data_IF_270768865530
#
_entry.id   IF_270768865530
#
_cell.length_a   1.000
_cell.length_b   1.000
_cell.length_c   1.000
_cell.angle_alpha   90.00
_cell.angle_beta   90.00
_cell.angle_gamma   90.00
#
_symmetry.space_group_name_H-M   'P 1'
#
loop_
_entity.id
_entity.type
_entity.pdbx_description
1 polymer ?
#
# COMPACT_ATOMS: atom_id res chain seq x y z
N UNK A 1 13.34 -7.55 13.11
CA UNK A 1 12.63 -5.98 13.30
C UNK A 1 13.42 -4.86 13.02
N UNK A 2 14.88 -5.40 13.63
CA UNK A 2 15.98 -4.41 13.22
C UNK A 2 16.56 -3.57 12.49
N UNK A 3 16.15 -4.54 11.24
CA UNK A 3 16.92 -4.19 9.63
C UNK A 3 15.69 -2.91 9.11
N UNK A 4 14.57 -2.79 10.06
CA UNK A 4 13.95 -1.43 9.29
C UNK A 4 14.62 -0.01 9.93
N UNK A 5 14.77 -0.09 11.11
CA UNK A 5 15.53 0.76 11.93
C UNK A 5 17.10 1.43 11.55
N UNK A 6 17.48 0.04 10.67
CA UNK A 6 19.01 0.24 10.58
C UNK A 6 19.62 0.68 8.79
N UNK A 7 18.17 0.18 8.27
CA UNK A 7 18.22 0.84 6.88
C UNK A 7 17.97 2.07 6.52
N UNK A 8 17.44 2.41 7.36
CA UNK A 8 16.12 4.12 7.13
C UNK A 8 17.82 4.81 8.10
N UNK A 9 17.93 4.44 9.03
CA UNK A 9 19.04 5.50 9.28
C UNK A 9 20.60 5.37 8.13
N UNK A 10 20.89 4.13 7.84
CA UNK A 10 22.01 4.05 6.31
C UNK A 10 21.44 5.30 5.55
N UNK A 11 19.89 5.62 5.25
CA UNK A 11 19.80 6.61 4.23
C UNK A 11 19.64 7.61 4.31
N UNK A 12 19.32 8.04 5.63
CA UNK A 12 19.30 9.32 6.18
C UNK A 12 20.75 9.94 6.41
N UNK A 13 21.73 8.97 6.73
CA UNK A 13 23.20 8.82 6.78
C UNK A 13 23.66 9.59 5.82
N UNK A 14 23.35 8.38 4.36
CA UNK A 14 24.10 9.03 3.36
C UNK A 14 23.54 10.23 2.80
N UNK A 15 21.86 10.89 2.73
CA UNK A 15 21.33 11.97 2.45
C UNK A 15 22.23 12.94 3.01
N UNK A 16 22.21 13.09 4.51
CA UNK A 16 23.32 14.03 5.65
C UNK A 16 25.01 14.09 4.59
N UNK A 17 25.33 13.49 4.08
CA UNK A 17 26.40 13.19 4.08
C UNK A 17 26.58 13.54 2.15
N UNK A 18 25.80 13.36 1.29
CA UNK A 18 25.50 13.94 0.26
C UNK A 18 25.39 15.25 0.54
N UNK A 19 24.52 16.31 1.44
CA UNK A 19 24.08 17.27 1.60
C UNK A 19 26.10 18.20 2.18
N UNK A 20 26.76 17.58 2.92
CA UNK A 20 27.66 18.01 3.51
C UNK A 20 29.13 18.36 2.48
N UNK A 21 28.26 16.81 1.45
CA UNK A 21 29.80 16.99 0.47
C UNK A 21 29.59 18.38 -0.46
N UNK A 22 28.08 18.20 -0.99
CA UNK A 22 28.27 19.75 -1.35
C UNK A 22 28.93 21.25 -0.92
N UNK A 23 28.11 21.26 0.31
CA UNK A 23 28.74 22.33 1.36
C UNK A 23 30.36 22.22 1.13
N UNK A 24 30.62 21.37 1.35
CA UNK A 24 32.67 21.28 1.30
C UNK A 24 32.91 21.63 -0.49
N UNK A 25 32.21 21.05 -1.52
CA UNK A 25 32.70 21.36 -2.57
C UNK A 25 32.23 22.96 -3.22
N UNK A 26 31.44 23.45 -2.46
CA UNK A 26 31.14 25.50 -2.63
C UNK A 26 32.37 26.01 -2.07
N UNK A 27 33.06 25.49 -0.84
CA UNK A 27 34.11 25.84 -0.05
C UNK A 27 35.65 25.72 -0.28
N UNK A 28 35.72 24.54 -0.61
CA UNK A 28 37.02 24.02 -1.10
C UNK A 28 37.83 23.88 -2.54
N UNK A 29 38.59 24.39 -2.70
CA UNK A 29 39.61 24.61 -4.09
C UNK A 29 39.95 23.00 -4.32
N UNK A 30 40.53 22.18 -3.61
CA UNK A 30 40.99 21.13 -3.20
C UNK A 30 39.92 19.14 -3.71
N UNK A 31 40.79 18.82 -4.17
CA UNK A 31 39.52 17.47 -4.47
C UNK A 31 39.79 16.37 -3.71
N UNK A 32 41.11 16.66 -3.15
CA UNK A 32 41.57 14.90 -2.38
C UNK A 32 40.29 14.38 -1.47
N UNK A 33 38.70 15.09 -1.22
CA UNK A 33 38.41 14.78 0.26
C UNK A 33 37.36 13.68 -0.95
N UNK A 34 37.08 14.21 -2.35
CA UNK A 34 36.21 13.27 -2.77
C UNK A 34 36.05 11.94 -3.16
N UNK A 35 37.11 11.38 -3.50
CA UNK A 35 37.19 9.91 -3.35
C UNK A 35 37.06 9.54 -2.06
N UNK A 36 37.18 9.80 -0.82
CA UNK A 36 36.76 9.76 0.58
C UNK A 36 35.37 9.61 0.79
N UNK A 37 34.58 10.58 0.18
CA UNK A 37 33.25 10.40 0.45
C UNK A 37 32.48 9.63 0.00
N UNK A 38 33.17 9.54 -1.67
CA UNK A 38 32.71 8.50 -2.77
C UNK A 38 32.12 7.03 -2.08
N UNK A 39 33.65 6.30 -1.58
CA UNK A 39 34.12 5.39 -0.77
C UNK A 39 32.73 5.66 0.30
N UNK A 40 32.50 6.31 1.11
CA UNK A 40 31.71 5.91 1.79
C UNK A 40 30.17 5.92 1.74
N UNK A 41 29.72 6.82 0.61
CA UNK A 41 28.38 6.25 0.26
C UNK A 41 28.03 5.34 -0.53
N UNK A 42 29.22 4.82 -1.58
CA UNK A 42 28.71 3.44 -1.49
C UNK A 42 28.75 2.42 -0.42
N UNK A 43 29.54 2.60 1.05
CA UNK A 43 29.28 1.99 2.07
C UNK A 43 27.80 1.80 2.27
N UNK A 44 27.50 3.24 2.15
CA UNK A 44 25.98 3.05 2.81
C UNK A 44 25.09 3.07 1.73
N UNK A 45 25.25 2.66 0.51
CA UNK A 45 24.30 2.26 -0.63
C UNK A 45 24.22 0.86 -0.05
N UNK A 46 25.58 0.07 -0.07
CA UNK A 46 25.55 -1.50 0.05
C UNK A 46 25.13 -1.81 1.32
N UNK A 47 25.65 -0.84 2.54
CA UNK A 47 24.22 -1.06 3.59
C UNK A 47 22.92 -1.11 3.59
N UNK A 48 22.66 -0.15 2.93
CA UNK A 48 21.01 0.01 2.92
C UNK A 48 20.40 -0.96 1.89
N UNK A 49 21.08 -1.47 1.05
CA UNK A 49 20.91 -2.47 -0.06
C UNK A 49 20.81 -3.87 1.00
N UNK A 50 21.27 -4.30 1.63
CA UNK A 50 21.83 -5.36 2.08
C UNK A 50 20.22 -5.65 3.57
N UNK A 51 20.21 -4.29 4.57
CA UNK A 51 19.34 -4.31 4.99
C UNK A 51 17.97 -4.26 4.72
N UNK A 52 17.51 -3.34 3.16
CA UNK A 52 16.51 -3.55 2.58
C UNK A 52 16.06 -4.92 1.78
N UNK A 53 16.92 -5.43 1.50
CA UNK A 53 16.64 -7.45 0.57
C UNK A 53 16.08 -7.73 2.06
N UNK A 54 16.91 -7.81 3.26
CA UNK A 54 16.41 -9.22 4.16
C UNK A 54 15.38 -8.36 5.33
N UNK A 55 15.14 -6.87 5.20
CA UNK A 55 13.35 -6.58 5.82
C UNK A 55 12.25 -7.11 5.05
N UNK A 56 12.71 -7.08 3.29
CA UNK A 56 11.55 -7.16 2.74
C UNK A 56 11.53 -8.85 2.49
N UNK A 57 12.51 -9.80 2.66
CA UNK A 57 12.65 -11.02 2.26
C UNK A 57 11.76 -11.98 3.75
N UNK A 58 12.61 -11.19 5.54
CA UNK A 58 11.67 -11.48 6.18
C UNK A 58 10.40 -11.38 6.43
N UNK A 59 9.86 -10.15 5.99
CA UNK A 59 8.43 -9.79 6.25
C UNK A 59 7.41 -10.09 5.23
N UNK A 60 7.92 -10.66 3.66
CA UNK A 60 7.37 -11.18 2.56
C UNK A 60 6.97 -12.86 3.40
N UNK A 61 7.96 -13.12 2.99
CA UNK A 61 8.24 -15.01 4.13
C UNK A 61 6.96 -14.74 4.98
N UNK A 62 7.38 -14.23 6.07
CA UNK A 62 6.53 -14.75 7.26
C UNK A 62 5.34 -14.09 7.19
N UNK A 63 4.54 -13.24 6.21
CA UNK A 63 3.22 -12.89 5.66
C UNK A 63 2.46 -13.82 5.11
N UNK A 64 3.45 -14.70 4.18
CA UNK A 64 2.81 -15.50 3.29
C UNK A 64 2.68 -17.27 3.69
N UNK A 65 3.75 -17.18 5.12
CA UNK A 65 3.71 -18.68 5.76
C UNK A 65 2.31 -17.78 6.81
N UNK A 66 2.04 -17.00 7.18
CA UNK A 66 0.59 -16.52 8.56
C UNK A 66 -0.77 -16.97 7.39
N UNK A 67 -0.32 -16.09 6.22
CA UNK A 67 -1.58 -16.30 5.11
C UNK A 67 -1.75 -17.94 4.35
N UNK A 68 -0.96 -18.84 4.23
CA UNK A 68 -1.39 -20.17 4.20
C UNK A 68 -1.95 -21.15 5.47
N UNK A 69 -0.99 -20.32 6.85
CA UNK A 69 -1.31 -21.31 7.88
C UNK A 69 -3.22 -21.13 7.78
N UNK A 70 -3.57 -19.47 8.01
CA UNK A 70 -4.77 -18.61 8.23
C UNK A 70 -6.02 -19.84 7.03
N UNK A 71 -5.72 -19.69 6.19
CA UNK A 71 -6.47 -20.57 4.63
C UNK A 71 -6.29 -21.91 4.91
N UNK A 72 -5.48 -22.54 5.82
CA UNK A 72 -6.07 -23.76 6.36
C UNK A 72 -6.81 -23.99 7.19
N UNK A 73 -6.71 -23.32 8.43
CA UNK A 73 -7.32 -23.36 9.58
C UNK A 73 -8.50 -23.08 9.21
N UNK A 74 -9.05 -22.38 8.25
CA UNK A 74 -10.28 -22.09 8.03
C UNK A 74 -11.11 -22.73 7.24
N UNK A 75 -10.16 -23.59 6.41
CA UNK A 75 -10.56 -24.70 4.93
C UNK A 75 -10.71 -25.87 5.75
N UNK A 76 -10.01 -26.25 7.25
CA UNK A 76 -10.37 -27.39 7.71
C UNK A 76 -11.52 -27.12 8.76
N UNK A 77 -11.71 -26.10 9.57
CA UNK A 77 -12.91 -25.43 9.95
C UNK A 77 -14.52 -25.40 9.15
N UNK A 78 -13.62 -25.53 8.19
CA UNK A 78 -15.64 -24.87 7.14
C UNK A 78 -15.72 -26.30 6.53
N UNK A 79 -14.42 -27.95 6.59
CA UNK A 79 -15.15 -28.75 5.75
C UNK A 79 -15.37 -29.73 7.26
N UNK A 80 -15.59 -29.10 8.12
CA UNK A 80 -16.17 -30.16 9.64
C UNK A 80 -17.35 -29.19 9.96
N UNK A 81 -18.28 -28.37 9.32
CA UNK A 81 -19.55 -27.87 9.42
C UNK A 81 -20.70 -28.71 9.02
N UNK A 82 -21.76 -28.74 9.97
CA UNK A 82 -22.58 -29.07 9.64
C UNK A 82 -23.48 -28.87 7.95
N UNK A 83 -23.82 -29.84 7.70
CA UNK A 83 -25.13 -29.92 6.22
C UNK A 83 -25.75 -28.75 5.96
N UNK A 84 -26.44 -28.48 7.01
CA UNK A 84 -27.34 -27.38 7.31
C UNK A 84 -26.54 -25.85 6.89
N UNK A 85 -25.29 -26.13 7.46
CA UNK A 85 -24.58 -24.47 7.56
C UNK A 85 -24.15 -24.59 5.74
N UNK A 86 -24.15 -25.75 5.20
CA UNK A 86 -23.75 -25.69 3.34
C UNK A 86 -24.63 -25.08 2.47
N UNK A 87 -26.22 -25.68 3.36
CA UNK A 87 -27.64 -25.56 2.51
C UNK A 87 -27.34 -24.25 2.51
N UNK A 88 -27.73 -23.46 3.83
CA UNK A 88 -27.77 -22.35 3.86
C UNK A 88 -26.89 -21.34 3.49
N UNK A 89 -25.18 -21.30 3.01
CA UNK A 89 -24.62 -20.34 2.71
C UNK A 89 -24.16 -20.91 1.38
N UNK A 90 -24.01 -20.13 0.58
CA UNK A 90 -23.55 -20.55 -0.82
C UNK A 90 -21.91 -20.48 -0.71
N UNK A 91 -21.75 -22.04 -0.89
CA UNK A 91 -19.98 -22.25 -0.41
C UNK A 91 -18.94 -21.75 -0.99
N UNK A 92 -19.47 -20.87 -2.48
CA UNK A 92 -18.63 -20.31 -3.25
C UNK A 92 -18.39 -18.86 -2.96
N UNK A 93 -19.33 -18.27 -1.97
CA UNK A 93 -19.50 -17.12 -1.71
C UNK A 93 -18.39 -16.84 -0.32
N UNK A 94 -18.67 -17.96 0.51
CA UNK A 94 -18.19 -18.20 1.87
C UNK A 94 -16.66 -18.05 1.43
N UNK A 95 -15.98 -19.08 0.37
CA UNK A 95 -14.53 -19.48 0.18
C UNK A 95 -14.19 -18.09 -0.75
N UNK A 96 -14.75 -17.42 -0.93
CA UNK A 96 -14.32 -16.25 -1.57
C UNK A 96 -14.64 -14.82 -0.76
N UNK A 97 -15.04 -14.82 0.17
CA UNK A 97 -15.06 -13.66 1.16
C UNK A 97 -13.66 -14.26 2.26
N UNK A 98 -14.01 -15.07 2.33
CA UNK A 98 -12.83 -15.74 3.77
C UNK A 98 -11.26 -15.52 2.64
N UNK A 99 -10.87 -16.31 1.67
CA UNK A 99 -9.97 -15.83 0.83
C UNK A 99 -9.75 -14.38 0.20
N UNK A 100 -11.06 -13.54 0.40
CA UNK A 100 -10.46 -12.23 0.56
C UNK A 100 -9.87 -11.46 1.61
N UNK A 101 -10.57 -11.67 2.71
CA UNK A 101 -10.21 -11.76 3.87
C UNK A 101 -8.65 -11.72 4.55
N UNK A 102 -8.50 -13.22 4.42
CA UNK A 102 -7.06 -13.75 4.78
C UNK A 102 -5.72 -12.86 3.54
N UNK A 103 -6.46 -12.52 2.60
CA UNK A 103 -5.29 -11.70 1.69
C UNK A 103 -5.44 -10.29 2.33
N UNK A 104 -6.51 -9.56 2.96
CA UNK A 104 -6.34 -8.14 3.36
C UNK A 104 -5.74 -8.12 4.74
N UNK A 105 -5.61 -9.30 5.32
CA UNK A 105 -4.92 -9.61 6.54
C UNK A 105 -3.29 -9.72 6.32
N UNK A 106 -2.92 -10.64 5.00
CA UNK A 106 -1.68 -10.52 4.45
C UNK A 106 -1.13 -9.32 4.17
N UNK A 107 -1.88 -8.56 3.75
CA UNK A 107 -1.49 -7.28 2.86
C UNK A 107 -1.05 -6.21 3.99
N UNK A 108 -1.84 -6.06 5.78
CA UNK A 108 -1.72 -5.84 6.59
C UNK A 108 -0.93 -6.28 7.01
N UNK A 109 -0.18 -7.46 7.17
CA UNK A 109 1.12 -7.87 8.13
C UNK A 109 2.36 -7.85 7.56
N UNK A 110 2.20 -8.04 5.92
CA UNK A 110 3.44 -7.71 5.26
C UNK A 110 3.75 -6.27 4.84
N UNK A 111 3.17 -5.99 3.90
CA UNK A 111 3.37 -4.26 3.18
C UNK A 111 2.89 -3.19 4.67
N UNK A 112 1.95 -3.40 4.79
CA UNK A 112 1.09 -2.36 5.74
C UNK A 112 1.65 -1.87 6.73
N UNK A 113 2.54 -3.25 7.95
CA UNK A 113 3.22 -3.00 8.40
C UNK A 113 4.39 -2.40 8.66
N UNK A 114 5.21 -3.07 7.26
CA UNK A 114 6.45 -2.52 7.02
C UNK A 114 6.34 -1.21 6.74
N UNK A 115 5.84 -0.43 5.88
CA UNK A 115 5.31 0.75 5.58
C UNK A 115 5.03 1.99 6.96
N UNK A 116 4.43 1.43 7.70
CA UNK A 116 3.64 2.07 8.90
C UNK A 116 4.96 1.98 9.94
N UNK A 117 5.81 0.70 10.06
CA UNK A 117 7.35 0.94 10.95
C UNK A 117 7.69 1.82 10.45
N UNK A 118 8.61 1.42 8.98
CA UNK A 118 9.35 2.30 8.19
C UNK A 118 8.84 3.39 8.14
N UNK A 119 7.60 4.15 8.27
CA UNK A 119 7.32 5.90 8.73
C UNK A 119 7.79 6.55 9.98
N UNK A 120 7.26 5.36 11.04
CA UNK A 120 7.45 5.61 12.19
C UNK A 120 8.53 6.10 12.36
N UNK A 121 9.81 4.98 11.88
CA UNK A 121 11.21 5.51 12.29
C UNK A 121 11.73 6.63 11.32
N UNK A 122 11.42 6.60 9.85
CA UNK A 122 12.45 7.53 9.32
C UNK A 122 11.54 8.67 9.52
N UNK A 123 10.39 9.30 9.81
CA UNK A 123 9.85 10.92 9.84
C UNK A 123 10.47 11.39 10.89
N UNK A 124 10.83 10.90 12.23
CA UNK A 124 11.43 11.25 13.62
C UNK A 124 12.86 11.68 13.34
N UNK A 125 13.44 10.27 12.51
CA UNK A 125 14.99 11.32 12.54
C UNK A 125 15.15 11.95 11.54
N UNK A 126 14.48 11.92 10.42
CA UNK A 126 14.20 13.06 9.36
C UNK A 126 14.36 14.30 9.72
N UNK A 127 13.05 14.52 10.73
CA UNK A 127 12.71 15.76 11.09
C UNK A 127 13.96 16.07 12.13
N UNK A 128 14.06 15.24 13.15
CA UNK A 128 15.44 15.39 14.25
C UNK A 128 17.24 16.35 13.38
N UNK A 129 16.99 15.58 12.19
CA UNK A 129 18.35 15.84 11.51
C UNK A 129 18.13 17.16 10.82
N UNK A 130 16.51 17.25 9.92
CA UNK A 130 16.10 18.91 9.36
C UNK A 130 16.27 19.45 10.29
N UNK A 131 15.84 19.48 11.38
CA UNK A 131 15.80 21.20 12.86
C UNK A 131 16.90 21.31 13.21
N UNK A 132 17.90 20.22 13.34
CA UNK A 132 19.42 20.37 13.62
C UNK A 132 20.03 21.40 12.51
N UNK A 133 19.76 20.98 11.06
CA UNK A 133 20.11 21.82 10.19
C UNK A 133 19.75 23.37 9.63
N UNK A 134 19.07 23.52 9.95
CA UNK A 134 17.90 24.66 10.08
C UNK A 134 16.34 24.50 10.09
N UNK A 135 15.71 25.02 11.56
CA UNK A 135 14.58 24.83 11.92
C UNK A 135 13.49 26.29 10.85
N UNK A 136 14.01 26.60 10.40
CA UNK A 136 13.20 27.73 9.91
C UNK A 136 12.84 27.25 8.35
N UNK A 137 13.97 27.01 7.73
CA UNK A 137 13.86 25.83 6.00
C UNK A 137 12.49 24.70 6.69
N UNK A 138 12.79 23.85 7.38
CA UNK A 138 12.09 22.86 7.82
C UNK A 138 10.68 23.18 7.65
N UNK A 139 10.30 24.34 9.00
CA UNK A 139 9.00 24.61 9.19
C UNK A 139 8.54 25.12 7.98
N UNK A 140 8.89 25.95 6.91
CA UNK A 140 8.54 26.95 5.52
C UNK A 140 8.40 25.13 4.68
N UNK A 141 8.77 24.42 4.70
CA UNK A 141 8.34 22.88 3.98
C UNK A 141 7.05 21.99 4.50
N UNK A 142 6.83 22.68 5.93
CA UNK A 142 5.80 22.10 6.66
C UNK A 142 4.69 22.48 6.75
N UNK A 143 4.59 23.60 5.67
CA UNK A 143 3.77 24.31 5.20
C UNK A 143 2.70 23.80 3.91
N UNK A 144 3.57 23.23 3.17
CA UNK A 144 2.85 22.78 2.11
C UNK A 144 2.37 21.31 2.20
N UNK A 145 3.10 21.05 2.92
CA UNK A 145 3.11 19.62 3.50
C UNK A 145 1.58 19.55 3.75
N UNK A 146 1.54 20.15 5.15
CA UNK A 146 0.10 20.03 5.62
C UNK A 146 -1.11 20.71 5.13
N UNK A 147 -0.71 21.93 4.04
CA UNK A 147 -1.59 22.12 2.90
C UNK A 147 -2.48 21.32 2.55
N UNK A 148 -1.18 20.17 1.56
CA UNK A 148 -1.83 19.35 0.72
C UNK A 148 -3.01 17.95 2.14
N UNK A 149 -2.45 17.69 3.06
CA UNK A 149 -3.48 17.03 3.83
C UNK A 149 -4.72 17.49 3.90
N UNK A 150 -4.60 18.91 4.13
CA UNK A 150 -5.99 19.54 4.26
C UNK A 150 -6.63 19.59 2.64
N UNK A 151 -6.00 19.88 1.79
CA UNK A 151 -7.20 20.13 0.11
C UNK A 151 -7.16 18.19 0.15
N UNK A 152 -6.41 17.81 0.19
CA UNK A 152 -6.90 15.99 0.30
C UNK A 152 -8.30 15.43 1.33
N UNK A 153 -7.85 15.71 2.58
CA UNK A 153 -9.31 15.41 3.05
C UNK A 153 -10.22 16.37 2.49
N UNK A 154 -10.81 17.86 2.59
CA UNK A 154 -11.71 18.33 1.66
C UNK A 154 -11.85 17.73 0.58
N UNK A 155 -10.96 16.78 -0.53
CA UNK A 155 -11.55 16.30 -1.94
C UNK A 155 -12.08 15.18 -1.72
N UNK A 156 -11.26 14.20 -0.83
CA UNK A 156 -11.22 12.62 -0.81
C UNK A 156 -13.24 12.50 -0.77
N UNK A 157 -13.95 12.75 0.27
CA UNK A 157 -15.23 12.53 0.19
C UNK A 157 -16.18 12.99 -1.35
N UNK A 158 -15.85 13.82 -1.50
CA UNK A 158 -16.70 14.28 -3.24
C UNK A 158 -16.11 13.44 -4.18
N UNK A 159 -14.58 12.92 -4.28
CA UNK A 159 -14.18 12.31 -5.19
C UNK A 159 -15.00 10.60 -4.50
N UNK A 160 -15.08 10.57 -3.58
CA UNK A 160 -15.85 8.86 -3.27
C UNK A 160 -17.36 8.89 -3.52
N UNK A 161 -18.33 10.06 -3.30
CA UNK A 161 -19.17 9.96 -3.86
C UNK A 161 -19.13 10.12 -5.66
N UNK A 162 -18.85 10.75 -6.06
CA UNK A 162 -18.69 10.37 -7.66
C UNK A 162 -19.02 9.22 -7.89
N UNK A 163 -17.68 8.15 -6.85
CA UNK A 163 -16.91 7.26 -7.63
C UNK A 163 -18.36 5.68 -6.97
N UNK A 164 -18.90 5.86 -5.83
CA UNK A 164 -20.55 5.75 -5.56
C UNK A 164 -21.63 5.67 -6.65
N UNK A 165 -21.93 6.89 -7.03
CA UNK A 165 -22.56 7.19 -8.11
C UNK A 165 -22.70 7.11 -9.40
N UNK A 166 -21.04 6.63 -9.67
CA UNK A 166 -20.65 6.03 -11.00
C UNK A 166 -20.96 4.54 -10.88
N UNK A 167 -20.36 3.88 -10.10
CA UNK A 167 -20.59 2.49 -9.51
C UNK A 167 -22.14 2.09 -9.29
N UNK A 168 -23.20 2.76 -8.71
CA UNK A 168 -24.79 2.55 -8.71
C UNK A 168 -25.20 2.28 -10.38
N UNK A 169 -24.56 3.33 -11.67
CA UNK A 169 -24.53 3.76 -12.54
C UNK A 169 -24.59 2.36 -13.53
N UNK A 170 -23.45 1.50 -12.88
CA UNK A 170 -22.87 0.76 -13.77
C UNK A 170 -23.62 -0.60 -12.81
N UNK A 171 -24.16 -0.60 -11.97
CA UNK A 171 -24.95 -1.79 -11.23
C UNK A 171 -26.24 -1.89 -12.25
N UNK A 172 -27.05 -0.85 -12.28
CA UNK A 172 -28.39 -0.65 -12.63
C UNK A 172 -28.17 -0.96 -14.61
N UNK A 173 -26.86 -0.73 -15.22
CA UNK A 173 -26.90 -1.19 -16.36
C UNK A 173 -26.21 -2.77 -16.66
N UNK A 174 -25.46 -2.73 -15.71
CA UNK A 174 -25.11 -4.51 -15.56
C UNK A 174 -26.70 -5.51 -15.55
N UNK A 175 -27.92 -4.66 -14.14
CA UNK A 175 -28.81 -5.59 -14.07
C UNK A 175 -29.84 -5.74 -15.19
N UNK A 176 -29.78 -4.45 -15.84
CA UNK A 176 -30.46 -4.34 -17.15
C UNK A 176 -30.37 -5.13 -18.37
N UNK A 177 -28.80 -5.53 -18.31
CA UNK A 177 -28.84 -6.69 -19.64
C UNK A 177 -28.77 -7.63 -18.98
N UNK A 178 -28.48 -7.77 -17.69
CA UNK A 178 -28.61 -9.42 -17.39
C UNK A 178 -30.07 -9.86 -17.21
N UNK A 179 -31.18 -8.65 -16.89
CA UNK A 179 -32.46 -8.87 -17.52
C UNK A 179 -33.15 -9.37 -18.86
N UNK A 180 -32.31 -8.45 -19.23
CA UNK A 180 -32.89 -8.28 -21.06
C UNK A 180 -32.15 -9.87 -21.65
N UNK A 181 -30.94 -10.29 -21.47
CA UNK A 181 -29.93 -11.63 -21.42
C UNK A 181 -30.52 -12.59 -21.03
N UNK A 182 -30.80 -12.74 -19.86
CA UNK A 182 -32.35 -13.87 -19.09
C UNK A 182 -33.70 -13.92 -19.62
N UNK A 183 -34.05 -12.68 -20.24
CA UNK A 183 -35.39 -12.60 -20.37
C UNK A 183 -35.50 -13.44 -21.75
N UNK A 184 -34.40 -13.52 -22.52
CA UNK A 184 -34.46 -13.16 -23.93
C UNK A 184 -34.99 -14.40 -24.56
N UNK A 185 -35.30 -15.65 -24.00
CA UNK A 185 -36.17 -16.43 -24.32
C UNK A 185 -37.53 -15.97 -24.45
N UNK A 186 -38.09 -15.28 -23.09
CA UNK A 186 -39.96 -14.99 -22.85
C UNK A 186 -39.77 -13.77 -23.55
N UNK A 187 -38.54 -12.88 -24.04
CA UNK A 187 -39.26 -11.87 -25.15
C UNK A 187 -39.57 -12.28 -26.25
N UNK A 188 -38.36 -13.43 -26.72
CA UNK A 188 -38.40 -13.73 -28.32
C UNK A 188 -39.91 -14.59 -28.29
N UNK A 189 -40.31 -15.40 -27.28
CA UNK A 189 -41.87 -16.05 -26.91
C UNK A 189 -42.90 -15.37 -27.34
N UNK A 190 -42.89 -14.18 -26.50
CA UNK A 190 -43.97 -13.11 -27.09
C UNK A 190 -44.37 -12.39 -27.70
N UNK A 191 -43.03 -12.16 -28.70
CA UNK A 191 -42.78 -11.31 -30.10
C UNK A 191 -42.87 -9.69 -29.65
N UNK A 192 -42.08 -9.65 -28.32
CA UNK A 192 -42.20 -7.72 -27.82
C UNK A 192 -41.33 -7.35 -27.97
N UNK A 193 -40.26 -7.37 -29.51
CA UNK A 193 -39.20 -7.00 -29.36
C UNK A 193 -38.73 -5.78 -29.70
N UNK A 194 -39.82 -5.23 -30.00
CA UNK A 194 -40.06 -3.61 -30.26
C UNK A 194 -39.83 -2.93 -29.30
N UNK A 195 -40.85 -3.03 -27.95
CA UNK A 195 -41.22 -2.25 -27.28
C UNK A 195 -40.21 -2.66 -25.81
N UNK A 196 -39.43 -3.38 -26.06
CA UNK A 196 -38.06 -3.09 -25.02
C UNK A 196 -36.71 -2.51 -25.66
N UNK A 197 -36.68 -1.62 -27.14
CA UNK A 197 -35.74 -1.62 -27.81
C UNK A 197 -36.06 0.10 -27.75
N UNK A 198 -36.45 0.81 -27.01
CA UNK A 198 -36.79 2.65 -26.62
C UNK A 198 -36.41 2.61 -25.19
#
# INVERSE_FOLDING_TARGET
MLCIPLGQAADVAMTVTIGNAIKRAAESDNADWIGRVIWLLTGYAVAQAVFRYFQRWWIVVVSREVEVDLKQDTFEKLTGLSFEFHNRSRSGDVVSRLTSDVENVRMFLGPGLMYTVGAMVVVPISLGVLFSLNAWVTLAMIVPMTAMGWIMKALTPRIHRYSMEVQESLADISHRAQENFGGIRVVQAAGIEDAQAA
#
